data_IF_814962721236
#
_entry.id   IF_814962721236
#
_cell.length_a   1.000
_cell.length_b   1.000
_cell.length_c   1.000
_cell.angle_alpha   90.00
_cell.angle_beta   90.00
_cell.angle_gamma   90.00
#
_symmetry.space_group_name_H-M   'P 1'
#
loop_
_entity.id
_entity.type
_entity.pdbx_description
1 polymer ?
#
# COMPACT_ATOMS: atom_id res chain seq x y z
N UNK A 1 -1.11 5.15 25.19
CA UNK A 1 -0.82 4.18 24.80
C UNK A 1 -1.68 3.40 23.79
N UNK A 2 -3.19 3.26 24.58
CA UNK A 2 -4.15 2.87 23.92
C UNK A 2 -4.43 3.10 22.16
N UNK A 3 -4.07 4.71 22.06
CA UNK A 3 -4.14 5.27 20.50
C UNK A 3 -3.13 4.19 19.37
N UNK A 4 -1.56 3.73 19.89
CA UNK A 4 -0.80 3.17 19.59
C UNK A 4 -1.29 1.69 19.19
N UNK A 5 -1.48 0.95 20.03
CA UNK A 5 -2.34 -0.66 20.05
C UNK A 5 -3.08 -0.51 18.94
N UNK A 6 -3.87 0.31 18.93
CA UNK A 6 -5.02 0.49 17.42
C UNK A 6 -4.23 0.80 16.22
N UNK A 7 -3.15 1.33 16.15
CA UNK A 7 -2.81 1.90 14.57
C UNK A 7 -1.78 0.47 14.70
N UNK A 8 -1.26 -0.27 15.44
CA UNK A 8 -0.78 -1.60 15.14
C UNK A 8 -1.84 -2.48 14.41
N UNK A 9 -2.75 -2.46 14.98
CA UNK A 9 -3.84 -3.57 14.75
C UNK A 9 -4.22 -2.97 12.85
N UNK A 10 -4.32 -1.89 12.80
CA UNK A 10 -4.77 -1.03 12.02
C UNK A 10 -3.84 -1.79 10.91
N UNK A 11 -2.48 -1.21 10.75
CA UNK A 11 -1.57 -1.54 9.91
C UNK A 11 -1.15 -3.22 9.70
N UNK A 12 -1.08 -3.67 10.97
CA UNK A 12 -1.45 -5.21 10.40
C UNK A 12 -2.82 -5.94 9.10
N UNK A 13 -3.93 -5.16 9.70
CA UNK A 13 -5.20 -5.52 8.81
C UNK A 13 -4.54 -4.90 7.46
N UNK A 14 -3.87 -3.62 7.22
CA UNK A 14 -4.05 -3.31 5.83
C UNK A 14 -2.96 -4.24 5.14
N UNK A 15 -1.85 -4.83 5.90
CA UNK A 15 -0.68 -5.55 5.46
C UNK A 15 -1.53 -6.95 4.67
N UNK A 16 -2.36 -7.76 5.95
CA UNK A 16 -3.47 -8.84 5.73
C UNK A 16 -4.38 -8.32 3.87
N UNK A 17 -4.80 -7.30 3.83
CA UNK A 17 -5.61 -6.48 2.84
C UNK A 17 -4.38 -6.64 1.59
N UNK A 18 -2.81 -6.06 1.51
CA UNK A 18 -2.59 -6.11 0.93
C UNK A 18 -2.30 -7.27 -0.19
N UNK A 19 -1.93 -8.63 0.51
CA UNK A 19 -1.59 -9.95 0.78
C UNK A 19 -3.01 -10.73 -0.24
N UNK A 20 -3.71 -9.94 0.40
CA UNK A 20 -5.39 -10.48 -0.05
C UNK A 20 -5.64 -10.01 -1.71
N UNK A 21 -5.66 -8.75 -1.51
CA UNK A 21 -6.02 -8.44 -2.96
C UNK A 21 -4.93 -8.34 -4.03
N UNK A 22 -3.66 -8.86 -3.73
CA UNK A 22 -2.31 -9.29 -4.77
C UNK A 22 -3.04 -10.99 -4.94
N UNK A 23 -3.41 -11.11 -4.04
CA UNK A 23 -4.36 -12.98 -4.85
C UNK A 23 -5.45 -12.80 -5.47
N UNK A 24 -6.05 -11.67 -5.81
CA UNK A 24 -7.78 -11.78 -6.13
C UNK A 24 -7.08 -10.74 -7.65
N UNK A 25 -5.92 -9.72 -7.23
CA UNK A 25 -5.56 -9.58 -8.66
C UNK A 25 -5.03 -10.68 -9.44
N UNK A 26 -3.91 -11.50 -8.90
CA UNK A 26 -3.39 -12.50 -9.92
C UNK A 26 -4.51 -13.41 -10.62
N UNK A 27 -5.39 -14.01 -9.16
CA UNK A 27 -6.37 -14.71 -9.97
C UNK A 27 -7.16 -14.24 -11.30
N UNK A 28 -7.54 -12.92 -11.35
CA UNK A 28 -8.25 -11.96 -12.61
C UNK A 28 -7.00 -12.32 -13.41
N UNK A 29 -5.76 -11.90 -13.31
CA UNK A 29 -5.35 -12.19 -13.98
C UNK A 29 -4.90 -13.22 -15.35
N UNK A 30 -5.23 -14.08 -14.29
CA UNK A 30 -5.12 -15.37 -14.51
C UNK A 30 -5.87 -16.06 -15.55
N UNK A 31 -7.50 -15.51 -15.18
CA UNK A 31 -8.91 -15.62 -16.02
C UNK A 31 -8.52 -14.68 -17.23
N UNK A 32 -7.52 -13.42 -17.23
CA UNK A 32 -7.44 -12.74 -18.64
C UNK A 32 -6.11 -13.15 -19.47
N UNK A 33 -5.04 -13.51 -19.00
CA UNK A 33 -3.92 -14.20 -19.67
C UNK A 33 -3.98 -14.93 -20.58
N UNK A 34 -5.44 -15.85 -20.42
CA UNK A 34 -5.49 -16.84 -21.28
C UNK A 34 -5.87 -16.72 -22.97
N UNK A 35 -6.39 -15.53 -23.05
CA UNK A 35 -6.58 -14.54 -23.94
C UNK A 35 -5.25 -13.75 -24.85
N UNK A 36 -4.47 -13.19 -23.78
CA UNK A 36 -3.21 -12.48 -24.22
C UNK A 36 -1.85 -12.50 -23.63
N UNK A 37 -0.78 -13.14 -24.71
CA UNK A 37 0.49 -13.33 -23.78
C UNK A 37 1.30 -11.89 -23.76
N UNK A 38 0.61 -10.75 -22.75
CA UNK A 38 1.41 -10.16 -22.53
C UNK A 38 1.45 -9.93 -21.10
N UNK A 39 3.63 -9.33 -20.79
CA UNK A 39 3.76 -9.78 -20.07
C UNK A 39 3.02 -8.70 -18.91
N UNK A 40 2.33 -9.27 -17.64
CA UNK A 40 1.60 -8.34 -17.52
C UNK A 40 1.98 -7.76 -16.37
N UNK A 41 2.11 -6.99 -16.46
CA UNK A 41 2.45 -5.41 -15.45
C UNK A 41 1.84 -5.68 -13.86
N UNK A 42 0.62 -6.53 -13.82
CA UNK A 42 0.00 -6.67 -12.83
C UNK A 42 0.65 -7.67 -11.72
N UNK A 43 1.21 -8.88 -12.33
CA UNK A 43 2.50 -9.47 -11.67
C UNK A 43 3.44 -9.12 -11.00
N UNK A 44 4.11 -8.33 -11.37
CA UNK A 44 5.27 -7.37 -10.97
C UNK A 44 4.59 -6.48 -9.92
N UNK A 45 3.47 -5.82 -10.05
CA UNK A 45 2.83 -5.24 -8.88
C UNK A 45 2.29 -5.57 -7.96
N UNK A 46 2.11 -6.85 -8.22
CA UNK A 46 1.27 -7.89 -6.97
C UNK A 46 2.57 -8.70 -6.18
N UNK A 47 3.70 -8.80 -6.59
CA UNK A 47 5.52 -8.95 -6.15
C UNK A 47 5.60 -7.68 -5.11
N UNK A 48 5.21 -6.72 -6.08
CA UNK A 48 5.89 -5.68 -5.17
C UNK A 48 4.78 -5.32 -4.05
N UNK A 49 3.79 -5.38 -4.22
CA UNK A 49 2.49 -5.41 -3.20
C UNK A 49 3.01 -6.25 -1.66
N UNK A 50 3.30 -7.86 -2.08
CA UNK A 50 3.12 -8.49 -1.29
C UNK A 50 4.44 -8.27 -0.46
N UNK A 51 5.43 -7.85 -1.00
CA UNK A 51 6.85 -7.57 -0.07
C UNK A 51 6.44 -6.07 0.44
N UNK A 52 5.84 -5.53 -0.39
CA UNK A 52 5.60 -4.13 0.64
C UNK A 52 4.86 -4.32 2.08
N UNK A 53 3.85 -5.14 2.02
CA UNK A 53 2.83 -5.67 3.01
C UNK A 53 3.81 -6.90 3.94
N UNK A 54 4.85 -7.35 3.61
CA UNK A 54 5.61 -7.93 4.03
C UNK A 54 6.60 -7.09 5.25
N UNK A 55 7.04 -5.83 4.53
CA UNK A 55 7.61 -4.96 5.40
C UNK A 55 6.87 -3.66 6.29
N UNK A 56 5.68 -3.75 6.03
CA UNK A 56 4.65 -3.12 6.99
C UNK A 56 4.25 -4.00 7.82
N UNK A 57 4.11 -4.91 8.17
CA UNK A 57 3.77 -5.73 8.96
C UNK A 57 4.98 -6.41 10.08
N UNK A 58 6.47 -6.12 9.48
CA UNK A 58 7.29 -6.46 10.21
C UNK A 58 7.71 -4.66 10.98
N UNK A 59 7.56 -3.66 9.94
CA UNK A 59 7.57 -2.63 10.36
C UNK A 59 7.17 -2.27 11.68
N UNK A 60 5.36 -3.02 11.68
CA UNK A 60 4.52 -2.22 12.56
C UNK A 60 5.09 -3.69 13.99
N UNK A 61 5.48 -4.44 14.04
CA UNK A 61 5.82 -5.18 15.19
C UNK A 61 6.71 -4.88 16.05
N UNK A 62 7.98 -3.90 14.85
CA UNK A 62 9.31 -3.24 15.12
C UNK A 62 9.04 -2.26 15.34
N UNK A 63 8.28 -1.54 15.46
CA UNK A 63 7.81 -0.14 15.56
C UNK A 63 8.99 0.96 14.70
N UNK A 64 9.45 0.01 13.50
CA UNK A 64 10.43 0.41 12.69
C UNK A 64 9.64 1.53 11.41
N UNK A 65 9.28 3.10 11.56
CA UNK A 65 8.69 3.53 10.55
C UNK A 65 9.23 3.65 9.19
N UNK A 66 10.76 3.28 8.76
CA UNK A 66 11.38 3.11 7.78
C UNK A 66 10.91 2.55 6.73
N UNK A 67 10.31 1.27 7.30
CA UNK A 67 9.80 -0.38 6.70
C UNK A 67 8.33 -0.02 6.33
N UNK A 68 7.95 1.65 6.24
CA UNK A 68 6.11 1.52 6.10
C UNK A 68 6.49 2.06 4.56
N UNK A 69 8.00 2.52 4.22
CA UNK A 69 8.32 3.52 3.11
C UNK A 69 8.24 2.57 1.45
N UNK A 70 8.44 1.39 2.02
CA UNK A 70 8.47 0.29 0.74
C UNK A 70 7.04 -0.08 0.04
N UNK A 71 6.19 -0.32 1.26
CA UNK A 71 4.80 -0.52 0.98
C UNK A 71 4.00 1.04 0.95
N UNK A 72 4.34 2.09 0.86
CA UNK A 72 3.95 3.23 0.74
C UNK A 72 4.04 3.41 -0.77
N UNK A 73 5.41 2.92 -1.37
CA UNK A 73 6.16 3.03 -2.89
C UNK A 73 5.42 2.23 -3.43
N UNK A 74 5.09 0.67 -3.16
CA UNK A 74 4.38 -0.36 -3.67
C UNK A 74 2.64 0.22 -3.94
N UNK A 75 2.19 0.76 -2.46
CA UNK A 75 0.64 0.86 -2.77
C UNK A 75 0.67 2.45 -3.85
N UNK A 76 1.09 3.66 -4.16
CA UNK A 76 1.41 4.27 -5.19
C UNK A 76 1.15 3.71 -6.41
N UNK A 77 2.04 2.91 -6.65
CA UNK A 77 2.08 1.67 -7.75
C UNK A 77 1.15 1.12 -8.35
N UNK A 78 0.70 0.97 -7.34
CA UNK A 78 -0.73 -0.41 -7.52
C UNK A 78 -1.87 0.74 -8.09
N UNK A 79 -2.21 2.07 -7.35
CA UNK A 79 -3.11 3.17 -7.85
C UNK A 79 -3.04 3.31 -9.10
N UNK A 80 -1.85 3.95 -9.20
CA UNK A 80 -1.08 4.15 -11.08
C UNK A 80 -1.75 3.39 -12.07
N UNK A 81 -1.78 1.79 -11.38
CA UNK A 81 -1.78 1.01 -12.14
C UNK A 81 -3.51 0.94 -12.57
N UNK A 82 -3.67 0.64 -11.42
CA UNK A 82 -5.42 0.48 -11.29
C UNK A 82 -6.57 1.38 -12.51
N UNK A 83 -5.70 2.82 -12.02
CA UNK A 83 -5.86 4.17 -12.78
C UNK A 83 -5.96 3.93 -14.08
N UNK A 84 -5.13 3.96 -14.60
CA UNK A 84 -4.20 4.02 -16.18
C UNK A 84 -5.64 2.70 -16.48
N UNK A 85 -5.76 1.55 -16.10
CA UNK A 85 -6.57 0.29 -16.58
C UNK A 85 -7.57 0.80 -16.88
N UNK A 86 -7.81 1.49 -15.44
CA UNK A 86 -9.43 1.90 -15.83
C UNK A 86 -10.00 3.22 -16.86
N UNK A 87 -9.11 3.86 -17.21
CA UNK A 87 -8.83 4.80 -17.85
C UNK A 87 -8.86 4.23 -19.73
N UNK A 88 -8.18 2.85 -19.77
CA UNK A 88 -7.83 2.23 -20.96
C UNK A 88 -9.11 1.84 -21.50
N UNK A 89 -10.02 0.99 -20.00
CA UNK A 89 -10.82 -0.50 -20.41
C UNK A 89 -12.45 1.17 -20.72
N UNK A 90 -12.36 2.23 -20.17
CA UNK A 90 -13.28 3.29 -20.47
C UNK A 90 -13.15 3.39 -22.03
N UNK A 91 -12.06 3.57 -22.48
CA UNK A 91 -12.19 4.11 -23.80
C UNK A 91 -11.63 3.12 -24.51
N UNK A 92 -11.64 1.54 -24.61
CA UNK A 92 -11.57 0.86 -25.69
C UNK A 92 -12.16 -0.49 -25.70
N UNK A 93 -12.89 -0.36 -24.41
CA UNK A 93 -14.07 -1.34 -24.83
C UNK A 93 -15.46 -0.94 -24.58
N UNK A 94 -16.29 -2.17 -25.61
CA UNK A 94 -17.44 -2.05 -25.90
C UNK A 94 -18.00 -3.33 -25.54
N UNK A 95 -18.87 -3.27 -24.11
CA UNK A 95 -19.58 -4.25 -23.68
C UNK A 95 -19.35 -5.39 -22.60
N UNK A 96 -20.21 -5.63 -21.92
CA UNK A 96 -20.05 -6.81 -20.83
C UNK A 96 -18.77 -6.34 -19.21
N UNK A 97 -17.59 -5.51 -19.67
CA UNK A 97 -16.28 -5.34 -18.98
C UNK A 97 -16.74 -4.06 -18.49
N UNK A 98 -18.43 -3.52 -18.27
CA UNK A 98 -18.95 -2.06 -18.11
C UNK A 98 -19.06 -1.71 -16.49
N UNK A 99 -18.66 -3.14 -15.79
CA UNK A 99 -19.14 -3.27 -14.86
C UNK A 99 -17.74 -3.30 -13.58
N UNK A 100 -16.42 -3.85 -14.61
CA UNK A 100 -15.09 -3.57 -13.67
C UNK A 100 -14.66 -1.99 -13.86
N UNK A 101 -15.23 -1.46 -14.72
CA UNK A 101 -14.86 0.08 -15.01
C UNK A 101 -14.60 0.32 -13.72
N UNK A 102 -16.10 0.39 -12.84
CA UNK A 102 -16.51 1.48 -11.45
C UNK A 102 -15.38 0.96 -10.69
N UNK A 103 -14.93 -0.20 -10.72
CA UNK A 103 -14.43 -1.20 -9.22
C UNK A 103 -12.72 -1.16 -9.16
N UNK A 104 -12.18 -1.03 -10.50
CA UNK A 104 -11.14 -0.67 -10.17
C UNK A 104 -10.69 0.47 -9.46
N UNK A 105 -11.29 1.85 -9.97
CA UNK A 105 -11.71 3.29 -9.01
C UNK A 105 -11.42 3.12 -7.90
N UNK A 106 -12.61 2.41 -7.28
CA UNK A 106 -13.31 2.41 -6.36
C UNK A 106 -12.53 1.46 -5.27
N UNK A 107 -11.24 0.55 -5.78
CA UNK A 107 -10.31 0.20 -5.23
C UNK A 107 -9.19 0.92 -4.61
N UNK A 108 -8.96 2.00 -5.95
CA UNK A 108 -7.83 3.00 -5.98
C UNK A 108 -8.05 3.52 -4.81
N UNK A 109 -9.35 4.21 -4.62
CA UNK A 109 -9.64 5.09 -3.77
C UNK A 109 -9.46 5.01 -2.45
N UNK A 110 -9.79 3.32 -2.25
CA UNK A 110 -10.40 3.13 -0.31
C UNK A 110 -8.43 2.90 -0.57
N UNK A 111 -7.11 2.68 -1.31
CA UNK A 111 -6.29 2.21 -1.12
C UNK A 111 -5.28 3.64 -1.16
N UNK A 112 -5.91 4.62 -1.78
CA UNK A 112 -5.41 5.80 -1.76
C UNK A 112 -5.58 6.13 0.01
N UNK A 113 -6.89 6.11 0.37
CA UNK A 113 -7.11 6.05 1.83
C UNK A 113 -5.89 5.20 3.31
N UNK A 114 -5.39 4.17 2.42
CA UNK A 114 -4.64 3.77 3.52
C UNK A 114 -3.09 4.15 3.30
N UNK A 115 -2.86 4.20 2.32
CA UNK A 115 -2.19 5.29 2.05
C UNK A 115 -1.56 6.79 2.52
N UNK A 116 -3.22 7.11 2.41
CA UNK A 116 -2.78 8.42 3.69
C UNK A 116 -2.22 8.21 5.31
N UNK A 117 -3.59 7.44 5.86
CA UNK A 117 -3.14 6.85 6.96
C UNK A 117 -1.18 6.69 7.14
N UNK A 118 -1.34 5.48 6.31
CA UNK A 118 0.24 4.94 7.09
C UNK A 118 1.09 6.53 6.73
N UNK A 119 0.61 7.34 5.99
CA UNK A 119 1.90 8.36 6.02
C UNK A 119 1.45 9.49 6.88
N UNK A 120 0.45 9.86 7.74
CA UNK A 120 0.16 10.12 8.49
C UNK A 120 1.18 9.49 10.25
N UNK A 121 0.78 8.59 10.41
CA UNK A 121 1.30 7.52 10.97
C UNK A 121 2.68 7.71 10.89
N UNK A 122 3.58 7.46 9.75
CA UNK A 122 4.92 7.35 9.55
C UNK A 122 5.75 9.10 9.94
N UNK A 123 4.81 10.02 9.35
CA UNK A 123 5.05 12.01 9.54
C UNK A 123 4.97 11.60 11.91
N UNK A 124 4.46 10.94 12.25
CA UNK A 124 3.96 11.25 13.76
C UNK A 124 4.94 10.20 14.60
N UNK A 125 5.14 9.10 13.95
CA UNK A 125 6.95 8.70 14.58
C UNK A 125 7.98 9.19 14.48
N UNK A 126 8.10 9.85 12.89
CA UNK A 126 9.39 10.32 12.49
C UNK A 126 9.32 11.81 13.23
N UNK A 127 8.50 12.70 13.82
CA UNK A 127 7.94 13.70 14.49
C UNK A 127 8.83 13.24 16.01
N UNK A 128 8.23 12.03 16.45
CA UNK A 128 8.68 11.73 17.77
C UNK A 128 10.17 11.13 18.06
N UNK A 129 10.41 10.54 17.14
CA UNK A 129 12.45 10.30 16.73
C UNK A 129 12.87 11.60 17.26
N UNK A 130 12.97 12.23 16.18
CA UNK A 130 13.68 13.50 15.86
C UNK A 130 13.51 14.50 17.69
N UNK A 131 12.35 14.41 18.17
CA UNK A 131 12.15 14.94 19.59
C UNK A 131 13.10 14.34 20.47
N UNK A 132 12.75 12.90 20.26
CA UNK A 132 14.30 12.03 21.39
C UNK A 132 15.48 12.51 20.90
N UNK A 133 15.80 12.89 19.91
CA UNK A 133 17.66 13.32 19.18
C UNK A 133 17.63 14.52 20.14
N UNK A 134 16.75 15.31 19.46
CA UNK A 134 16.53 16.50 20.57
C UNK A 134 17.16 16.51 21.80
N UNK A 135 16.26 15.88 22.71
CA UNK A 135 16.33 15.95 24.12
C UNK A 135 17.75 15.73 24.52
N UNK A 136 18.05 14.15 23.81
CA UNK A 136 19.52 13.63 24.00
C UNK A 136 20.58 14.44 23.81
N UNK A 137 20.22 15.18 22.84
CA UNK A 137 21.93 16.14 22.36
C UNK A 137 21.55 17.72 23.18
N UNK A 138 20.25 17.93 23.85
CA UNK A 138 20.43 18.85 25.18
C UNK A 138 20.73 18.20 26.53
N UNK A 139 20.75 17.21 26.61
CA UNK A 139 21.13 16.48 27.70
C UNK A 139 23.06 16.55 27.50
N UNK A 140 23.02 15.92 26.49
CA UNK A 140 24.81 16.18 26.34
C UNK A 140 25.36 17.16 26.49
N UNK A 141 24.79 18.22 26.36
CA UNK A 141 25.67 19.66 25.75
C UNK A 141 25.59 20.38 27.37
N UNK A 142 25.07 19.81 27.90
CA UNK A 142 24.29 20.57 29.88
C UNK A 142 26.11 19.74 30.59
N UNK A 143 26.34 18.74 30.48
CA UNK A 143 27.75 18.33 30.78
C UNK A 143 28.89 18.38 30.48
#
# INVERSE_FOLDING_TARGET
MCRSLKAEYVRMAIAGCSVMVSFLILEFTWLENDKCCEISVWNHVCVLQIIGGICLFVGSLKNNHWLFLPWMVASIILIYTLSYKSILYLTHLEGRMLMMVPLLPFIAGIWSYFVYDVFQDFLQLQSESIKIISIMESVRTEY
#
